data_IF_470933736368
#
_entry.id   IF_470933736368
#
_cell.length_a   1.000
_cell.length_b   1.000
_cell.length_c   1.000
_cell.angle_alpha   90.00
_cell.angle_beta   90.00
_cell.angle_gamma   90.00
#
_symmetry.space_group_name_H-M   'P 1'
#
loop_
_entity.id
_entity.type
_entity.pdbx_description
1 polymer ?
#
# COMPACT_ATOMS: atom_id res chain seq x y z
N UNK A 1 -87.87 35.79 70.01
CA UNK A 1 -86.60 35.17 70.42
C UNK A 1 -86.05 34.92 69.03
N UNK A 2 -84.90 35.56 68.99
CA UNK A 2 -84.09 36.12 69.12
C UNK A 2 -82.70 34.94 69.46
N UNK A 3 -82.11 34.38 68.70
CA UNK A 3 -80.59 34.42 68.26
C UNK A 3 -80.64 34.17 66.66
N UNK A 4 -79.15 34.94 65.99
CA UNK A 4 -77.63 34.91 66.69
C UNK A 4 -77.54 33.66 66.26
N UNK A 5 -76.06 33.09 64.98
CA UNK A 5 -75.28 34.15 64.54
C UNK A 5 -74.92 33.56 63.35
N UNK A 6 -74.34 34.41 62.45
CA UNK A 6 -73.52 34.21 61.40
C UNK A 6 -71.74 34.07 61.64
N UNK A 7 -71.19 33.39 60.67
CA UNK A 7 -69.94 32.92 60.42
C UNK A 7 -69.37 31.99 61.38
N UNK A 8 -68.66 30.92 60.28
CA UNK A 8 -67.32 30.08 60.66
C UNK A 8 -66.68 30.02 59.71
N UNK A 9 -65.72 31.09 59.45
CA UNK A 9 -64.94 30.55 58.33
C UNK A 9 -63.62 29.68 58.66
N UNK A 10 -63.66 28.40 58.49
CA UNK A 10 -62.31 27.61 58.70
C UNK A 10 -61.69 27.16 57.51
N UNK A 11 -60.61 27.01 57.05
CA UNK A 11 -59.35 27.13 56.11
C UNK A 11 -59.32 25.93 55.98
N UNK A 12 -59.61 24.64 55.34
CA UNK A 12 -58.84 23.76 54.72
C UNK A 12 -58.48 23.44 53.84
N UNK A 13 -57.01 23.81 53.48
CA UNK A 13 -56.00 23.88 52.21
C UNK A 13 -55.87 22.16 52.08
N UNK A 14 -56.85 22.11 51.18
CA UNK A 14 -56.65 20.27 50.85
C UNK A 14 -55.70 20.77 49.26
N UNK A 15 -54.87 20.50 49.08
CA UNK A 15 -53.97 20.68 47.91
C UNK A 15 -53.87 19.41 47.08
N UNK A 16 -55.21 19.30 46.62
CA UNK A 16 -55.22 18.38 45.41
C UNK A 16 -54.23 18.26 44.21
N UNK A 17 -52.91 17.90 44.03
CA UNK A 17 -51.92 17.82 43.39
C UNK A 17 -52.81 17.23 41.51
N UNK A 18 -52.78 18.28 40.95
CA UNK A 18 -53.04 17.92 39.42
C UNK A 18 -51.96 16.43 39.11
N UNK A 19 -52.41 15.78 38.27
CA UNK A 19 -51.66 14.79 37.69
C UNK A 19 -49.77 15.34 36.91
N UNK A 20 -49.44 14.85 37.87
CA UNK A 20 -47.80 15.78 36.91
C UNK A 20 -47.36 15.41 35.98
N UNK A 21 -47.23 15.84 34.77
CA UNK A 21 -46.97 15.84 33.48
C UNK A 21 -45.34 14.20 33.72
N UNK A 22 -45.92 13.49 32.89
CA UNK A 22 -44.76 11.99 32.75
C UNK A 22 -44.10 12.84 32.23
N UNK A 23 -42.79 13.52 32.63
CA UNK A 23 -41.54 13.71 31.77
C UNK A 23 -41.07 13.02 31.34
N UNK A 24 -41.01 13.61 29.74
CA UNK A 24 -40.63 12.98 28.43
C UNK A 24 -39.39 12.58 28.84
N UNK A 25 -38.92 11.79 29.27
CA UNK A 25 -37.50 11.54 30.03
C UNK A 25 -36.40 11.04 28.29
N UNK A 26 -35.71 11.90 28.32
CA UNK A 26 -34.74 12.00 27.41
C UNK A 26 -33.88 11.11 27.23
N UNK A 27 -33.98 9.84 27.18
CA UNK A 27 -33.28 9.05 26.36
C UNK A 27 -32.34 9.36 25.09
N UNK A 28 -31.17 9.82 26.27
CA UNK A 28 -30.29 10.15 25.37
C UNK A 28 -29.84 9.02 24.24
N UNK A 29 -30.13 8.45 22.98
CA UNK A 29 -29.74 7.40 22.21
C UNK A 29 -28.03 7.35 22.40
N UNK A 30 -27.59 5.90 23.18
CA UNK A 30 -26.51 5.63 23.58
C UNK A 30 -26.18 4.95 21.73
N UNK A 31 -25.21 6.60 21.31
CA UNK A 31 -24.79 6.07 19.91
C UNK A 31 -23.92 4.70 20.20
N UNK A 32 -24.18 3.52 19.14
CA UNK A 32 -23.45 2.42 19.20
C UNK A 32 -21.87 2.81 19.66
N UNK A 33 -21.12 2.01 20.97
CA UNK A 33 -19.74 2.43 21.56
C UNK A 33 -18.95 2.47 20.38
N UNK A 34 -18.61 3.23 19.73
CA UNK A 34 -17.84 3.86 18.62
C UNK A 34 -16.15 3.45 18.84
N UNK A 35 -15.83 1.97 18.05
CA UNK A 35 -14.69 1.58 17.97
C UNK A 35 -14.29 1.70 19.15
N UNK A 36 -14.76 0.11 19.65
CA UNK A 36 -13.86 -0.62 21.03
C UNK A 36 -12.49 -0.85 21.02
N UNK A 37 -11.59 0.06 21.26
CA UNK A 37 -9.89 -0.80 21.06
C UNK A 37 -8.84 0.50 20.10
N UNK A 38 -9.26 1.64 19.58
CA UNK A 38 -8.98 2.13 18.97
C UNK A 38 -8.40 3.81 18.39
N UNK A 39 -8.74 4.21 19.74
CA UNK A 39 -8.88 5.59 19.37
C UNK A 39 -8.82 5.57 21.42
N UNK A 40 -7.92 4.91 22.28
CA UNK A 40 -7.20 5.40 23.60
C UNK A 40 -6.08 6.42 23.67
N UNK A 41 -6.19 7.40 23.49
CA UNK A 41 -4.89 8.30 24.40
C UNK A 41 -3.60 8.02 25.09
N UNK A 42 -4.43 6.91 26.14
CA UNK A 42 -3.70 6.53 27.33
C UNK A 42 -3.20 4.97 27.28
N UNK A 43 -3.68 4.09 25.97
CA UNK A 43 -2.95 2.83 25.63
C UNK A 43 -1.65 3.32 25.17
N UNK A 44 -0.77 2.10 25.04
CA UNK A 44 0.45 2.58 24.60
C UNK A 44 -0.31 2.26 22.78
N UNK A 45 1.36 2.53 21.57
CA UNK A 45 0.05 2.21 20.57
C UNK A 45 0.89 0.87 20.10
N UNK A 46 0.67 -0.26 21.15
CA UNK A 46 1.84 -1.29 21.11
C UNK A 46 1.68 -2.85 20.14
N UNK A 47 0.70 -2.50 18.94
CA UNK A 47 -0.49 -3.15 18.20
C UNK A 47 -0.73 -2.83 16.90
N UNK A 48 0.22 -1.59 16.21
CA UNK A 48 0.05 -1.45 14.99
C UNK A 48 0.95 -2.69 14.44
N UNK A 49 -0.03 -3.03 13.67
CA UNK A 49 0.78 -4.54 12.64
C UNK A 49 1.66 -3.90 11.71
N UNK A 50 3.50 -4.60 12.15
CA UNK A 50 4.24 -4.15 11.24
C UNK A 50 3.79 -5.29 10.03
N UNK A 51 4.13 -4.65 8.93
CA UNK A 51 4.31 -5.49 7.85
C UNK A 51 5.92 -5.99 7.49
N UNK A 52 6.23 -7.21 7.09
CA UNK A 52 7.37 -7.76 6.68
C UNK A 52 7.89 -6.87 5.67
N UNK A 53 7.50 -6.53 4.78
CA UNK A 53 8.06 -5.30 3.33
C UNK A 53 6.85 -4.44 3.37
N UNK A 54 7.46 -3.42 2.55
CA UNK A 54 6.67 -2.36 2.11
C UNK A 54 5.90 -2.87 0.82
N UNK A 55 4.54 -2.41 0.82
CA UNK A 55 3.80 -2.92 -0.52
C UNK A 55 4.60 -2.54 -1.99
N UNK A 56 4.15 -3.01 -2.80
CA UNK A 56 4.64 -2.81 -4.39
C UNK A 56 4.02 -1.54 -4.85
N UNK A 57 4.82 -1.03 -5.63
CA UNK A 57 4.48 0.21 -6.40
C UNK A 57 2.78 0.09 -6.41
N UNK A 58 2.19 1.71 -6.29
CA UNK A 58 0.47 1.59 -7.06
C UNK A 58 1.04 1.28 -8.91
N UNK A 59 -0.05 -0.06 -9.35
CA UNK A 59 0.05 -0.24 -10.63
C UNK A 59 -1.25 -0.62 -10.94
N UNK A 60 -1.13 -0.89 -12.33
CA UNK A 60 -2.59 -1.24 -13.25
C UNK A 60 -3.46 -0.21 -13.29
N UNK A 61 -5.10 -0.29 -13.38
CA UNK A 61 -5.89 0.66 -13.88
C UNK A 61 -6.17 2.10 -13.34
N UNK A 62 -5.41 3.01 -13.56
CA UNK A 62 -5.16 4.19 -13.03
C UNK A 62 -6.75 5.08 -12.52
N UNK A 63 -7.77 4.41 -12.75
CA UNK A 63 -8.96 4.89 -12.07
C UNK A 63 -9.47 4.27 -10.73
N UNK A 64 -8.36 2.70 -10.85
CA UNK A 64 -8.60 2.70 -9.14
C UNK A 64 -7.63 3.06 -7.98
N UNK A 65 -6.99 4.11 -8.90
CA UNK A 65 -5.86 4.46 -7.64
C UNK A 65 -6.55 5.32 -6.83
N UNK A 66 -7.87 6.03 -6.72
CA UNK A 66 -8.77 6.52 -5.68
C UNK A 66 -9.15 6.05 -4.86
N UNK A 67 -8.73 4.59 -4.89
CA UNK A 67 -8.73 3.47 -3.76
C UNK A 67 -7.52 3.04 -3.08
N UNK A 68 -6.77 3.69 -3.24
CA UNK A 68 -5.34 3.92 -2.71
C UNK A 68 -5.42 4.89 -1.23
N UNK A 69 -4.50 4.36 0.16
CA UNK A 69 -5.17 5.17 1.24
C UNK A 69 -6.35 4.82 1.60
N UNK A 70 -7.31 4.12 1.50
CA UNK A 70 -8.65 4.10 1.97
C UNK A 70 -8.93 2.84 2.37
N UNK A 71 -8.92 2.25 3.47
CA UNK A 71 -9.59 0.64 3.90
C UNK A 71 -10.84 0.63 4.08
N UNK A 72 -11.18 -0.58 3.47
CA UNK A 72 -12.72 -0.82 3.75
C UNK A 72 -12.92 -2.08 4.70
N UNK A 73 -13.50 -2.33 5.34
CA UNK A 73 -13.71 -3.19 6.69
C UNK A 73 -14.98 -4.04 6.52
N UNK A 74 -15.11 -5.49 6.94
CA UNK A 74 -16.00 -6.35 6.98
C UNK A 74 -16.04 -7.58 7.93
N UNK A 75 -17.23 -7.42 9.16
CA UNK A 75 -17.18 -7.81 10.44
C UNK A 75 -17.85 -9.25 10.21
N UNK A 76 -17.49 -10.32 10.00
CA UNK A 76 -17.73 -11.79 9.84
C UNK A 76 -17.44 -12.89 10.79
N UNK A 77 -18.81 -13.39 12.01
CA UNK A 77 -18.55 -13.88 13.00
C UNK A 77 -17.84 -13.40 14.18
N UNK A 78 -16.47 -13.99 13.93
CA UNK A 78 -15.53 -13.20 15.51
C UNK A 78 -14.69 -12.15 14.78
N UNK A 79 -14.56 -11.67 13.99
CA UNK A 79 -13.32 -11.58 12.91
C UNK A 79 -13.84 -9.90 12.45
N UNK A 80 -12.99 -8.84 12.30
CA UNK A 80 -12.88 -7.81 11.53
C UNK A 80 -11.82 -8.25 10.60
N UNK A 81 -12.89 -8.37 9.61
CA UNK A 81 -11.37 -7.98 8.51
C UNK A 81 -11.44 -6.65 7.44
N UNK A 82 -10.08 -6.73 7.08
CA UNK A 82 -10.00 -4.80 6.59
C UNK A 82 -9.02 -4.72 6.04
N UNK A 83 -9.05 -4.05 4.22
CA UNK A 83 -8.34 -4.40 2.90
C UNK A 83 -8.70 -2.78 2.66
N UNK A 84 -7.63 -2.62 2.39
CA UNK A 84 -6.66 -1.35 2.28
C UNK A 84 -5.91 -1.63 0.75
N UNK A 85 -7.22 -1.11 -0.28
CA UNK A 85 -6.17 -1.75 -1.94
C UNK A 85 -4.94 -0.81 -1.81
N UNK A 86 -4.08 -1.57 -3.02
CA UNK A 86 -2.49 -1.43 -3.22
C UNK A 86 -1.94 -1.10 -1.90
N UNK A 87 -2.47 -1.78 -0.31
CA UNK A 87 -1.26 -1.73 0.79
C UNK A 87 -1.53 -3.13 1.24
N UNK A 88 -2.37 -3.56 2.04
CA UNK A 88 -2.40 -4.43 2.44
C UNK A 88 -3.79 -5.10 3.20
N UNK A 89 -4.06 -6.68 3.74
CA UNK A 89 -5.21 -7.34 4.22
C UNK A 89 -5.08 -7.32 5.88
N UNK A 90 -5.37 -7.51 6.59
CA UNK A 90 -5.42 -7.22 8.01
C UNK A 90 -6.61 -7.85 8.91
N UNK A 91 -6.62 -8.94 9.60
CA UNK A 91 -7.65 -9.51 10.46
C UNK A 91 -7.23 -9.02 11.79
N UNK A 92 -8.70 -8.72 12.31
CA UNK A 92 -8.87 -8.42 14.05
C UNK A 92 -9.68 -9.49 14.37
N UNK A 93 -9.83 -10.00 15.37
CA UNK A 93 -10.39 -10.92 16.28
C UNK A 93 -11.08 -9.66 17.05
N UNK A 94 -12.20 -10.12 17.61
CA UNK A 94 -13.61 -8.94 18.05
C UNK A 94 -13.53 -9.07 19.22
N UNK A 95 -13.03 -10.23 19.77
CA UNK A 95 -13.33 -10.96 20.91
C UNK A 95 -12.54 -9.92 22.42
N UNK A 96 -13.07 -9.70 23.60
CA UNK A 96 -12.51 -9.15 24.66
C UNK A 96 -11.35 -10.18 25.26
N UNK A 97 -11.03 -10.43 24.73
CA UNK A 97 -9.86 -10.87 25.55
C UNK A 97 -8.12 -10.33 24.99
N UNK A 98 -7.41 -10.19 26.52
CA UNK A 98 -6.58 -9.62 26.55
C UNK A 98 -5.14 -10.09 25.02
N UNK A 99 -5.14 -11.18 24.50
CA UNK A 99 -4.58 -11.85 23.83
C UNK A 99 -5.64 -12.11 22.44
N UNK A 100 -6.48 -11.19 21.94
CA UNK A 100 -7.47 -11.24 21.06
C UNK A 100 -6.11 -11.33 19.75
N UNK A 101 -6.57 -12.17 18.65
CA UNK A 101 -5.34 -12.37 17.53
C UNK A 101 -5.81 -10.99 16.44
N UNK A 102 -4.58 -10.45 16.26
CA UNK A 102 -4.33 -9.45 15.46
C UNK A 102 -3.28 -9.42 14.26
N UNK A 103 -3.37 -9.86 12.98
CA UNK A 103 -2.77 -9.88 11.93
C UNK A 103 -2.86 -9.49 10.47
N UNK A 104 -1.83 -10.16 9.58
CA UNK A 104 -1.78 -9.26 8.13
C UNK A 104 -1.92 -10.63 7.27
N UNK A 105 -2.89 -10.64 6.95
CA UNK A 105 -3.12 -11.79 5.50
C UNK A 105 -2.72 -11.49 4.65
N UNK A 106 -1.99 -10.43 4.05
CA UNK A 106 -1.27 -10.34 2.83
C UNK A 106 -1.30 -8.95 2.72
N UNK A 107 0.34 -8.68 1.82
CA UNK A 107 0.75 -7.32 1.42
C UNK A 107 0.92 -7.46 -0.20
N UNK A 108 0.37 -6.12 -0.64
CA UNK A 108 0.21 -5.86 -1.82
C UNK A 108 1.59 -6.09 -2.61
N UNK A 109 0.85 -7.21 -3.74
CA UNK A 109 2.59 -7.73 -4.89
C UNK A 109 2.27 -7.60 -5.65
N UNK A 110 1.19 -8.00 -6.61
CA UNK A 110 0.90 -7.63 -7.99
C UNK A 110 -0.62 -8.32 -8.28
N UNK A 111 -0.72 -7.62 -9.91
CA UNK A 111 -1.88 -8.40 -10.10
C UNK A 111 -2.05 -9.74 -10.76
N UNK A 112 -2.76 -10.21 -10.80
CA UNK A 112 -3.20 -11.30 -11.43
C UNK A 112 -4.33 -11.34 -12.78
N UNK A 113 -3.58 -11.33 -14.08
CA UNK A 113 -3.80 -11.26 -15.04
C UNK A 113 -3.92 -12.30 -16.20
N UNK A 114 -5.24 -12.54 -16.84
CA UNK A 114 -5.82 -13.68 -17.49
C UNK A 114 -6.46 -13.10 -18.89
N UNK A 115 -6.10 -13.46 -19.97
CA UNK A 115 -6.98 -13.45 -21.12
C UNK A 115 -6.68 -11.61 -21.21
N UNK A 116 -5.81 -11.04 -21.28
CA UNK A 116 -5.56 -9.51 -21.53
C UNK A 116 -6.14 -8.52 -20.35
N UNK A 117 -6.70 -8.99 -19.17
CA UNK A 117 -7.43 -8.36 -18.52
C UNK A 117 -7.26 -8.64 -17.27
N UNK A 118 -7.48 -8.10 -16.29
CA UNK A 118 -6.89 -7.48 -14.96
C UNK A 118 -8.00 -8.72 -14.01
N UNK A 119 -7.90 -9.79 -13.39
CA UNK A 119 -9.12 -10.50 -12.62
C UNK A 119 -8.68 -10.38 -11.39
N UNK A 120 -7.45 -10.59 -10.56
CA UNK A 120 -7.47 -10.24 -8.86
C UNK A 120 -6.18 -9.11 -8.83
N UNK A 121 -6.12 -9.22 -6.86
CA UNK A 121 -5.38 -8.45 -6.79
C UNK A 121 -4.47 -9.51 -5.60
N UNK A 122 -3.36 -9.95 -5.84
CA UNK A 122 -2.35 -10.63 -5.14
C UNK A 122 -1.69 -10.08 -4.03
N UNK A 123 -2.36 -10.11 -2.91
CA UNK A 123 -1.66 -9.84 -1.52
C UNK A 123 -0.77 -10.85 -0.87
N UNK A 124 0.66 -10.87 -0.85
CA UNK A 124 1.19 -12.00 -0.52
C UNK A 124 1.95 -11.19 1.06
N UNK A 125 3.13 -12.39 1.53
CA UNK A 125 4.15 -12.31 2.48
C UNK A 125 3.10 -11.21 4.11
N UNK A 126 2.00 -11.72 4.01
CA UNK A 126 1.31 -12.02 5.26
C UNK A 126 2.09 -12.66 6.41
N UNK A 127 1.09 -12.53 7.67
CA UNK A 127 2.01 -13.35 8.94
C UNK A 127 2.44 -14.62 8.76
N UNK A 128 3.08 -15.05 9.53
CA UNK A 128 3.75 -16.73 9.52
C UNK A 128 2.73 -17.48 9.65
N UNK A 129 2.72 -18.18 9.11
CA UNK A 129 1.78 -19.40 9.43
C UNK A 129 2.38 -21.24 9.01
N UNK A 130 2.59 -21.85 9.89
CA UNK A 130 3.30 -22.93 9.91
C UNK A 130 4.46 -22.92 8.82
N UNK A 131 4.42 -23.48 7.53
CA UNK A 131 5.51 -23.28 6.81
C UNK A 131 5.59 -22.70 5.95
N UNK A 132 4.61 -21.40 5.71
CA UNK A 132 4.38 -20.62 4.96
C UNK A 132 3.84 -19.07 5.53
N UNK A 133 3.91 -18.19 5.02
CA UNK A 133 3.15 -16.41 4.89
C UNK A 133 1.71 -16.87 4.74
N UNK A 134 0.78 -16.29 5.23
CA UNK A 134 -0.90 -15.81 4.93
C UNK A 134 -0.63 -15.11 3.65
N UNK A 135 -1.43 -15.42 2.64
CA UNK A 135 -1.78 -14.91 1.48
C UNK A 135 -3.41 -14.45 0.79
N UNK A 136 -3.38 -13.68 0.42
CA UNK A 136 -4.70 -13.10 0.41
C UNK A 136 -5.25 -12.72 -1.17
N UNK A 137 -5.94 -13.05 -2.32
CA UNK A 137 -6.27 -13.61 -3.45
C UNK A 137 -8.05 -12.21 -3.28
N UNK A 138 -7.78 -11.04 -3.56
CA UNK A 138 -8.82 -10.02 -3.90
C UNK A 138 -9.40 -10.02 -5.05
N UNK A 139 -10.80 -10.27 -5.47
CA UNK A 139 -11.16 -10.44 -6.64
C UNK A 139 -12.39 -8.76 -6.78
N UNK A 140 -12.06 -8.25 -7.72
CA UNK A 140 -12.40 -7.20 -8.28
C UNK A 140 -13.91 -7.17 -8.48
N UNK A 141 -15.41 -6.65 -8.22
CA UNK A 141 -16.29 -7.11 -8.38
C UNK A 141 -17.36 -5.53 -9.01
N UNK A 142 -18.20 -5.41 -9.82
CA UNK A 142 -19.02 -4.34 -10.29
C UNK A 142 -19.85 -4.36 -9.07
N UNK A 143 -20.11 -3.61 -8.13
CA UNK A 143 -21.18 -3.24 -6.73
C UNK A 143 -21.47 -1.46 -7.19
N UNK A 144 -22.25 -1.28 -6.23
CA UNK A 144 -23.38 -0.04 -5.94
C UNK A 144 -22.15 0.69 -4.90
N UNK A 145 -21.73 0.15 -4.83
CA UNK A 145 -20.67 0.95 -3.44
C UNK A 145 -19.06 0.30 -3.01
N UNK A 146 -17.81 1.41 -3.11
CA UNK A 146 -17.18 0.45 -2.27
C UNK A 146 -17.03 -0.11 -1.46
N UNK A 147 -16.77 -1.64 -0.81
CA UNK A 147 -17.38 -2.15 0.21
C UNK A 147 -16.16 -3.77 0.05
N UNK A 148 -15.33 -4.47 1.35
CA UNK A 148 -15.72 -5.69 1.31
C UNK A 148 -16.95 -6.04 1.16
N UNK A 149 -16.87 -7.04 0.69
CA UNK A 149 -18.10 -7.88 0.32
C UNK A 149 -18.19 -9.06 1.09
N UNK A 150 -17.48 -9.95 1.29
CA UNK A 150 -17.45 -11.52 1.34
C UNK A 150 -15.87 -11.51 1.65
N UNK A 151 -15.82 -12.37 2.78
CA UNK A 151 -14.32 -13.54 2.90
C UNK A 151 -13.80 -14.54 3.33
N UNK A 152 -12.88 -15.29 3.00
CA UNK A 152 -13.24 -16.85 3.02
C UNK A 152 -11.78 -17.28 3.18
N UNK A 153 -11.47 -18.87 4.30
CA UNK A 153 -10.35 -19.04 4.13
C UNK A 153 -10.63 -20.40 3.49
N UNK A 154 -10.18 -20.64 2.10
CA UNK A 154 -10.58 -22.05 1.00
C UNK A 154 -9.35 -23.10 1.51
N UNK A 155 -8.63 -22.41 1.87
CA UNK A 155 -7.35 -23.44 2.33
C UNK A 155 -6.38 -22.52 3.41
N UNK A 156 -6.11 -23.47 4.28
CA UNK A 156 -5.15 -22.95 5.84
C UNK A 156 -4.21 -21.71 5.21
N UNK A 157 -4.37 -20.15 5.35
CA UNK A 157 -3.77 -19.46 5.39
C UNK A 157 -3.37 -18.97 4.05
N UNK A 158 -4.45 -19.62 2.91
CA UNK A 158 -4.62 -18.74 1.97
C UNK A 158 -6.58 -17.86 1.69
N UNK A 159 -6.55 -17.10 1.60
CA UNK A 159 -8.14 -16.13 2.09
C UNK A 159 -8.48 -15.62 0.52
N UNK A 160 -9.67 -15.84 0.14
CA UNK A 160 -10.28 -14.85 -0.79
C UNK A 160 -11.31 -14.14 -0.41
N UNK A 161 -10.64 -12.89 -0.99
CA UNK A 161 -11.56 -12.09 -0.69
C UNK A 161 -12.86 -10.65 -1.92
N UNK A 162 -13.80 -10.83 -1.45
CA UNK A 162 -14.63 -10.05 -3.11
C UNK A 162 -14.59 -9.00 -2.60
N UNK A 163 -14.08 -7.78 -3.19
CA UNK A 163 -14.40 -6.69 -3.00
C UNK A 163 -15.13 -5.66 -4.51
N UNK A 164 -16.11 -5.37 -3.61
CA UNK A 164 -17.09 -4.46 -4.38
C UNK A 164 -16.93 -3.50 -4.93
N UNK A 165 -17.03 -2.58 -6.23
CA UNK A 165 -16.62 -1.16 -6.11
C UNK A 165 -17.43 -0.96 -7.25
N UNK A 166 -18.11 0.52 -7.96
CA UNK A 166 -18.81 1.18 -8.89
C UNK A 166 -18.05 1.29 -10.23
N UNK A 167 -16.31 1.30 -10.15
CA UNK A 167 -15.42 1.61 -10.64
C UNK A 167 -14.77 0.50 -11.68
N UNK A 168 -15.42 -0.87 -11.19
CA UNK A 168 -15.11 -1.93 -12.22
C UNK A 168 -16.49 -2.50 -12.95
N UNK A 169 -17.49 -1.69 -12.96
CA UNK A 169 -18.50 -1.94 -13.60
C UNK A 169 -18.95 -1.83 -15.24
N UNK A 170 -17.91 -1.06 -15.51
CA UNK A 170 -17.77 -0.81 -17.05
C UNK A 170 -16.82 -2.15 -17.74
N UNK A 171 -17.27 -2.90 -18.72
CA UNK A 171 -16.81 -4.32 -19.34
C UNK A 171 -15.34 -4.01 -19.47
N UNK A 172 -14.97 -2.50 -20.03
CA UNK A 172 -13.62 -2.50 -20.48
C UNK A 172 -12.68 -1.75 -19.15
N UNK A 173 -13.17 -1.62 -18.08
CA UNK A 173 -12.39 -1.26 -17.04
C UNK A 173 -11.00 -1.94 -16.44
N UNK A 174 -11.20 -3.00 -16.75
CA UNK A 174 -9.77 -4.17 -16.57
C UNK A 174 -9.62 -4.70 -17.31
N UNK A 175 -9.63 -3.80 -18.54
CA UNK A 175 -8.31 -4.29 -19.69
C UNK A 175 -6.87 -3.87 -19.85
N UNK A 176 -6.06 -4.47 -19.66
CA UNK A 176 -4.37 -4.46 -19.30
C UNK A 176 -4.10 -3.13 -20.24
N UNK A 177 -4.52 -3.30 -21.93
CA UNK A 177 -3.98 -2.75 -23.07
C UNK A 177 -3.85 -1.47 -22.81
N UNK A 178 -5.46 -0.86 -22.67
CA UNK A 178 -5.21 0.53 -21.91
C UNK A 178 -5.51 1.40 -20.68
N UNK A 179 -4.43 0.32 -19.90
CA UNK A 179 -4.20 0.57 -18.20
C UNK A 179 -2.65 1.17 -18.90
N UNK A 180 -2.08 0.28 -19.93
CA UNK A 180 -0.44 0.89 -19.97
C UNK A 180 -0.03 1.65 -20.27
N UNK A 181 1.60 2.31 -20.30
CA UNK A 181 2.15 3.37 -20.34
C UNK A 181 2.37 3.82 -22.07
N UNK A 182 2.34 4.36 -22.97
CA UNK A 182 2.22 4.62 -24.49
C UNK A 182 3.01 3.82 -24.89
N UNK A 183 4.17 3.96 -24.39
CA UNK A 183 5.63 3.10 -24.70
C UNK A 183 5.24 1.63 -24.76
N UNK A 184 4.64 1.04 -23.51
CA UNK A 184 4.48 -0.19 -23.62
C UNK A 184 3.19 -0.94 -24.67
N UNK A 185 2.41 -0.35 -24.51
CA UNK A 185 1.46 0.04 -26.26
C UNK A 185 1.76 -0.29 -27.44
N UNK A 186 2.49 0.56 -27.69
CA UNK A 186 3.75 0.58 -28.93
C UNK A 186 4.47 -1.02 -28.65
N UNK A 187 5.07 -1.08 -27.85
CA UNK A 187 5.94 -2.35 -27.83
C UNK A 187 4.80 -4.16 -27.81
N UNK A 188 3.93 -3.82 -27.52
CA UNK A 188 2.67 -4.58 -27.55
C UNK A 188 2.56 -4.83 -28.73
N UNK A 189 2.20 -3.49 -29.36
CA UNK A 189 1.21 -3.70 -31.09
C UNK A 189 2.24 -4.28 -32.00
N UNK A 190 3.66 -3.73 -31.91
CA UNK A 190 5.01 -4.35 -32.52
C UNK A 190 5.10 -6.14 -32.00
N UNK A 191 4.55 -6.35 -31.08
CA UNK A 191 4.16 -7.89 -30.52
C UNK A 191 3.62 -8.53 -31.04
N UNK A 192 1.91 -7.81 -31.74
CA UNK A 192 1.08 -8.50 -32.04
C UNK A 192 1.11 -8.79 -33.34
N UNK A 193 2.18 -7.68 -33.97
CA UNK A 193 2.53 -7.66 -35.11
C UNK A 193 3.14 -8.78 -35.52
N UNK A 194 4.41 -8.99 -34.84
CA UNK A 194 5.43 -9.99 -35.23
C UNK A 194 4.85 -11.17 -34.93
N UNK A 195 3.46 -11.51 -34.47
CA UNK A 195 2.70 -12.89 -33.84
C UNK A 195 1.97 -12.96 -35.89
N UNK A 196 1.20 -11.99 -36.03
CA UNK A 196 0.79 -11.84 -37.17
C UNK A 196 1.49 -12.26 -38.50
N UNK A 197 2.66 -11.60 -38.34
CA UNK A 197 4.17 -12.06 -39.23
C UNK A 197 4.62 -13.13 -39.34
N UNK A 198 3.91 -13.87 -38.30
CA UNK A 198 5.09 -14.94 -37.92
C UNK A 198 5.87 -15.46 -37.50
N UNK A 199 6.96 -14.26 -37.42
CA UNK A 199 7.86 -13.65 -36.89
C UNK A 199 8.48 -14.51 -35.70
N UNK A 200 7.64 -14.60 -34.76
CA UNK A 200 7.31 -14.87 -33.34
C UNK A 200 6.49 -16.22 -33.06
N UNK A 201 6.59 -17.42 -32.52
CA UNK A 201 5.68 -18.38 -31.96
C UNK A 201 5.02 -18.11 -30.29
N UNK A 202 3.96 -18.38 -30.25
CA UNK A 202 2.85 -18.32 -29.04
C UNK A 202 3.24 -18.18 -28.08
N UNK A 203 4.63 -19.48 -27.79
CA UNK A 203 5.16 -18.95 -26.02
C UNK A 203 5.85 -17.77 -26.61
N UNK A 204 6.81 -17.35 -27.58
CA UNK A 204 7.23 -16.26 -27.42
C UNK A 204 6.58 -14.87 -27.16
N UNK A 205 5.20 -14.93 -27.61
CA UNK A 205 4.49 -14.11 -27.71
C UNK A 205 4.11 -14.13 -26.19
N UNK A 206 3.88 -14.68 -25.34
CA UNK A 206 3.97 -14.73 -24.22
C UNK A 206 4.51 -14.87 -22.93
N UNK A 207 5.74 -15.04 -23.57
CA UNK A 207 7.07 -14.80 -22.99
C UNK A 207 7.13 -13.06 -22.88
N UNK A 208 6.52 -12.41 -24.13
CA UNK A 208 7.31 -11.08 -24.11
C UNK A 208 6.21 -9.99 -23.58
N UNK A 209 4.80 -10.66 -23.89
CA UNK A 209 3.71 -9.87 -22.84
C UNK A 209 4.66 -9.97 -21.55
N UNK A 210 4.39 -11.34 -20.74
CA UNK A 210 5.01 -10.91 -19.42
C UNK A 210 5.80 -10.66 -18.70
N UNK A 211 7.33 -10.04 -19.88
CA UNK A 211 8.04 -8.97 -19.66
C UNK A 211 7.37 -7.34 -19.89
N UNK A 212 6.27 -7.75 -20.78
CA UNK A 212 5.88 -6.61 -21.15
C UNK A 212 4.90 -6.13 -19.51
N UNK A 213 4.23 -6.77 -19.03
CA UNK A 213 3.86 -7.14 -17.62
C UNK A 213 4.46 -6.23 -16.76
N UNK A 214 5.70 -7.36 -16.50
CA UNK A 214 7.09 -6.75 -15.39
C UNK A 214 7.70 -6.12 -15.14
N UNK A 215 7.69 -5.70 -16.80
CA UNK A 215 8.24 -4.03 -16.66
C UNK A 215 7.10 -2.63 -16.96
N UNK A 216 5.91 -2.87 -16.92
CA UNK A 216 4.87 -2.51 -16.41
C UNK A 216 4.20 -2.26 -15.09
N UNK A 217 5.33 -3.16 -14.01
CA UNK A 217 5.30 -3.46 -12.80
C UNK A 217 3.74 -3.94 -12.55
N UNK A 218 3.12 -4.67 -13.21
CA UNK A 218 1.66 -5.42 -12.90
C UNK A 218 1.98 -6.96 -12.42
N UNK A 219 3.21 -7.21 -12.77
CA UNK A 219 3.70 -8.97 -12.30
C UNK A 219 4.76 -8.56 -11.60
N UNK A 220 5.50 -9.33 -10.59
CA UNK A 220 6.51 -9.56 -10.64
C UNK A 220 7.32 -10.30 -11.21
N UNK A 221 9.07 -10.27 -11.48
CA UNK A 221 9.60 -10.74 -12.09
C UNK A 221 9.22 -12.06 -11.60
N UNK A 222 9.94 -13.41 -12.20
CA UNK A 222 9.54 -14.27 -10.95
C UNK A 222 11.22 -14.83 -10.49
N UNK A 223 11.23 -14.41 -9.30
CA UNK A 223 12.12 -14.94 -8.83
C UNK A 223 12.17 -16.30 -8.46
N UNK A 224 13.04 -16.87 -8.36
CA UNK A 224 13.17 -18.16 -8.67
C UNK A 224 13.59 -19.05 -7.10
N UNK A 225 12.70 -18.63 -6.57
CA UNK A 225 12.44 -18.99 -5.14
C UNK A 225 10.85 -19.75 -4.64
N UNK A 226 10.43 -20.48 -5.11
CA UNK A 226 9.71 -21.27 -4.70
C UNK A 226 9.72 -23.13 -4.22
N UNK A 227 11.26 -23.21 -4.64
CA UNK A 227 11.52 -24.91 -4.43
C UNK A 227 12.65 -25.34 -3.93
N UNK A 228 13.64 -24.27 -3.49
CA UNK A 228 15.30 -24.49 -3.56
C UNK A 228 15.45 -23.15 -2.42
N UNK A 229 16.04 -24.33 -1.24
CA UNK A 229 16.91 -23.86 -0.65
C UNK A 229 18.65 -24.08 -0.77
N UNK A 230 19.29 -23.83 -1.73
CA UNK A 230 20.58 -23.50 -1.51
C UNK A 230 21.22 -22.82 -2.83
N UNK A 231 21.79 -21.36 -2.60
CA UNK A 231 22.83 -21.04 -2.91
C UNK A 231 22.86 -20.67 -4.39
N UNK A 232 22.09 -19.76 -5.05
CA UNK A 232 22.08 -18.96 -5.78
C UNK A 232 22.20 -17.89 -5.70
N UNK A 233 22.03 -17.08 -4.77
CA UNK A 233 22.27 -15.63 -4.89
C UNK A 233 23.89 -15.19 -5.04
N UNK A 234 24.34 -13.85 -5.56
CA UNK A 234 25.48 -13.01 -5.42
C UNK A 234 26.46 -13.15 -3.92
N UNK A 235 26.91 -14.24 -3.75
CA UNK A 235 27.98 -13.93 -2.53
C UNK A 235 29.09 -12.69 -2.35
N UNK A 236 28.73 -11.67 -1.99
CA UNK A 236 29.72 -11.02 -1.29
C UNK A 236 30.61 -12.33 -0.52
N UNK A 237 31.76 -12.39 -0.87
CA UNK A 237 32.76 -13.02 0.04
C UNK A 237 32.91 -12.41 1.77
N UNK A 238 32.21 -13.37 2.23
CA UNK A 238 32.71 -12.76 3.28
C UNK A 238 33.49 -13.11 4.21
N UNK A 239 35.10 -12.75 3.81
CA UNK A 239 36.35 -13.20 3.82
C UNK A 239 36.70 -13.06 5.76
N UNK A 240 36.24 -14.27 6.62
CA UNK A 240 36.77 -14.61 7.70
C UNK A 240 38.18 -14.08 8.02
N UNK A 241 38.94 -13.93 7.15
CA UNK A 241 40.29 -13.18 7.33
C UNK A 241 40.93 -12.62 6.92
N UNK A 242 41.49 -11.27 6.87
CA UNK A 242 42.26 -10.16 6.05
C UNK A 242 42.95 -10.78 5.24
N UNK A 243 43.67 -12.07 5.46
CA UNK A 243 44.78 -12.37 4.40
C UNK A 243 44.29 -13.49 3.42
N UNK A 244 43.23 -14.03 3.49
CA UNK A 244 42.47 -14.78 2.61
C UNK A 244 41.59 -13.48 1.66
N UNK A 245 41.05 -12.42 2.21
CA UNK A 245 40.62 -11.47 1.61
C UNK A 245 41.75 -10.60 0.61
N UNK A 246 43.14 -10.52 0.97
CA UNK A 246 44.06 -10.08 0.18
C UNK A 246 44.18 -10.63 -0.97
N UNK A 247 44.71 -12.39 -0.67
CA UNK A 247 44.48 -13.45 -1.38
C UNK A 247 43.52 -13.31 -2.89
N UNK A 248 42.31 -13.20 -2.59
CA UNK A 248 41.74 -13.41 -3.46
C UNK A 248 41.09 -11.84 -4.47
N UNK A 249 41.54 -10.94 -3.56
CA UNK A 249 41.35 -9.48 -4.25
C UNK A 249 42.85 -9.64 -5.50
N UNK A 250 43.62 -10.45 -4.95
CA UNK A 250 45.06 -10.94 -5.78
C UNK A 250 44.55 -11.45 -7.22
N UNK A 251 43.68 -12.00 -6.85
CA UNK A 251 43.22 -13.38 -7.83
C UNK A 251 42.68 -12.56 -8.91
N UNK A 252 41.54 -12.40 -8.25
CA UNK A 252 40.27 -11.00 -9.17
C UNK A 252 41.21 -10.30 -9.76
N UNK A 253 42.15 -9.23 -9.05
CA UNK A 253 43.02 -8.64 -10.31
C UNK A 253 44.01 -8.88 -10.99
N UNK A 254 44.08 -10.47 -10.95
CA UNK A 254 44.83 -11.41 -12.47
C UNK A 254 44.05 -11.13 -13.17
N UNK A 255 42.41 -11.98 -12.66
CA UNK A 255 41.65 -12.07 -14.10
C UNK A 255 40.63 -11.14 -15.01
N UNK A 256 40.77 -10.06 -13.90
CA UNK A 256 40.44 -8.75 -14.00
C UNK A 256 41.19 -8.30 -15.42
N UNK A 257 42.53 -8.43 -15.45
CA UNK A 257 43.83 -8.44 -16.73
C UNK A 257 43.79 -9.36 -17.69
N UNK A 258 43.49 -10.52 -17.63
CA UNK A 258 43.64 -11.25 -18.39
C UNK A 258 42.20 -11.06 -19.07
N UNK A 259 40.83 -11.06 -18.56
CA UNK A 259 39.72 -10.81 -19.27
C UNK A 259 39.76 -9.09 -20.29
N UNK A 260 40.71 -8.45 -19.53
CA UNK A 260 40.67 -7.47 -20.33
C UNK A 260 41.70 -7.37 -21.56
N UNK A 261 42.66 -8.24 -21.49
CA UNK A 261 43.44 -8.59 -22.65
C UNK A 261 42.66 -9.58 -24.17
N UNK A 262 41.64 -10.63 -23.24
CA UNK A 262 41.03 -11.18 -23.88
C UNK A 262 39.74 -9.81 -24.75
N UNK A 263 39.27 -9.07 -23.97
CA UNK A 263 38.11 -8.27 -24.75
C UNK A 263 39.17 -7.24 -25.85
N UNK A 264 40.25 -6.97 -25.83
CA UNK A 264 40.97 -6.34 -26.59
C UNK A 264 41.74 -6.83 -27.99
N UNK A 265 41.70 -7.91 -27.86
CA UNK A 265 42.37 -8.74 -28.43
C UNK A 265 40.84 -9.35 -29.46
N UNK A 266 39.92 -9.22 -28.83
CA UNK A 266 38.52 -9.20 -30.01
C UNK A 266 38.02 -7.66 -30.36
N UNK A 267 38.87 -6.67 -30.15
CA UNK A 267 38.26 -5.16 -30.08
C UNK A 267 37.25 -4.53 -29.10
N UNK A 268 36.82 -5.09 -28.38
CA UNK A 268 35.31 -4.82 -27.81
C UNK A 268 35.96 -3.81 -26.59
N UNK A 269 35.63 -2.64 -26.77
CA UNK A 269 35.85 -1.61 -25.99
C UNK A 269 34.86 -1.72 -24.37
N UNK A 270 35.28 -1.51 -23.44
CA UNK A 270 34.33 -1.71 -22.31
C UNK A 270 34.83 -0.69 -21.65
N UNK A 271 34.39 0.35 -21.04
CA UNK A 271 34.11 1.59 -20.06
C UNK A 271 33.95 1.38 -18.98
N UNK A 272 34.80 1.52 -17.99
CA UNK A 272 34.47 1.45 -16.05
C UNK A 272 33.60 2.55 -15.80
N UNK A 273 32.11 2.21 -14.78
CA UNK A 273 31.76 2.51 -14.19
C UNK A 273 32.56 3.77 -13.06
N UNK A 274 31.81 5.00 -13.38
CA UNK A 274 32.52 5.69 -11.89
C UNK A 274 32.21 5.60 -10.67
N UNK A 275 33.37 5.09 -9.73
CA UNK A 275 33.11 4.92 -8.34
C UNK A 275 33.07 6.78 -7.63
N UNK A 276 32.12 6.65 -7.13
CA UNK A 276 32.32 7.81 -6.07
C UNK A 276 33.14 7.67 -4.93
N UNK A 277 34.28 7.90 -4.59
CA UNK A 277 34.82 7.74 -3.68
C UNK A 277 34.39 9.54 -2.70
N UNK A 278 34.39 8.75 -1.48
CA UNK A 278 34.32 9.94 -0.33
C UNK A 278 35.68 10.67 0.21
N UNK A 279 35.71 12.42 0.63
CA UNK A 279 35.67 12.87 1.53
C UNK A 279 37.17 13.05 1.97
N UNK A 280 37.88 13.95 1.55
CA UNK A 280 38.79 14.37 2.77
C UNK A 280 38.55 15.92 3.26
N UNK A 281 38.65 16.82 4.72
CA UNK A 281 38.63 17.53 5.32
C UNK A 281 39.34 18.50 5.69
N UNK A 282 38.71 19.67 6.55
CA UNK A 282 39.52 20.97 6.73
C UNK A 282 39.02 21.90 5.42
N UNK A 283 38.71 23.44 5.86
CA UNK A 283 38.28 23.91 7.68
C UNK A 283 38.06 24.99 7.56
N UNK A 284 37.87 25.45 8.49
CA UNK A 284 36.79 26.44 8.80
C UNK A 284 37.77 28.29 9.16
N UNK A 285 37.53 28.93 8.16
CA UNK A 285 37.83 30.34 8.69
C UNK A 285 36.49 31.71 8.51
N UNK A 286 35.96 32.09 9.18
CA UNK A 286 35.17 33.07 9.30
C UNK A 286 35.69 34.14 9.15
N UNK A 287 35.41 35.51 8.55
CA UNK A 287 35.28 36.93 9.23
C UNK A 287 33.74 37.72 9.23
N UNK A 288 33.76 38.45 10.03
CA UNK A 288 32.30 39.25 10.18
C UNK A 288 32.54 40.31 9.48
N UNK A 289 31.74 40.60 8.70
CA UNK A 289 30.46 41.28 8.50
C UNK A 289 31.21 42.99 8.44
N UNK A 290 30.62 44.05 7.17
CA UNK A 290 30.25 45.11 7.30
C UNK A 290 29.20 45.79 6.00
N UNK A 291 28.05 46.05 6.52
CA UNK A 291 27.26 47.06 6.02
C UNK A 291 28.04 48.58 5.74
N UNK A 292 27.07 49.44 5.40
CA UNK A 292 25.97 49.79 4.38
C UNK A 292 26.45 50.16 3.07
N UNK A 293 25.55 51.14 2.30
CA UNK A 293 23.88 51.76 2.26
C UNK A 293 23.10 50.91 1.40
N UNK A 294 21.90 50.87 0.99
CA UNK A 294 20.81 51.67 1.70
C UNK A 294 20.30 52.91 0.34
N UNK A 295 18.68 52.41 0.36
CA UNK A 295 18.07 53.45 -0.83
C UNK A 295 17.98 53.36 -2.35
N UNK A 296 16.90 53.26 -3.22
CA UNK A 296 15.33 52.80 -2.90
C UNK A 296 14.66 53.03 -4.61
N UNK A 297 13.40 52.22 -4.35
CA UNK A 297 12.85 52.55 -5.28
C UNK A 297 11.99 53.50 -5.75
N UNK A 298 11.97 53.23 -7.33
CA UNK A 298 10.66 54.40 -7.89
C UNK A 298 10.35 53.60 -9.50
N UNK A 299 9.69 52.97 -10.09
CA UNK A 299 8.33 53.72 -10.85
C UNK A 299 8.07 55.07 -11.43
N UNK A 300 8.58 54.01 -13.18
CA UNK A 300 7.37 54.16 -14.19
C UNK A 300 7.18 55.39 -14.96
N UNK A 301 7.34 55.05 -16.34
CA UNK A 301 6.62 55.60 -17.47
C UNK A 301 7.04 56.79 -18.21
N UNK A 302 6.98 56.57 -19.71
CA UNK A 302 7.14 57.13 -21.04
C UNK A 302 8.64 58.18 -21.41
N UNK A 303 9.20 58.44 -22.67
CA UNK A 303 8.20 58.48 -24.06
C UNK A 303 8.73 58.08 -25.42
N UNK A 304 8.51 57.54 -25.78
CA UNK A 304 8.05 58.55 -27.42
C UNK A 304 8.47 58.35 -28.22
N UNK A 305 8.82 58.15 -29.49
CA UNK A 305 9.03 57.73 -30.57
C UNK A 305 9.21 56.30 -31.55
N UNK A 306 8.49 56.35 -32.65
CA UNK A 306 7.63 57.29 -33.66
C UNK A 306 5.97 56.25 -34.13
#
# INVERSE_FOLDING_TARGET
MAARLARFLLLVRLAARGPASAGAAKMKVVEEPNTFGLNNPFLPQTSRLQPKRDPSPVSGPAHLFRLSGKCFSLVESMYKYEFCPFHNVTQHEQTFRWNAYSGILGIWHEWEIANNTFKAMWMKDGDSCRSRSRQSKVELTCGKSNRLARVSEPSTCVYALTFETPLVCHPHSLLVYPALPTALQQRWDQVEQNLADELITSQGYEKLLRALFEDAGYLKALEENDSAQQEGGTQGLEFETLESCNKAHKELSKEIKRLKSVLTQHGISYTKPAETSSSEHLGSKTPTHRTTEQLRGDLGLRGDTL
#
